data_IF_420999823620
#
_entry.id   IF_420999823620
#
_cell.length_a   1.000
_cell.length_b   1.000
_cell.length_c   1.000
_cell.angle_alpha   90.00
_cell.angle_beta   90.00
_cell.angle_gamma   90.00
#
_symmetry.space_group_name_H-M   'P 1'
#
loop_
_entity.id
_entity.type
_entity.pdbx_description
1 polymer ?
#
# COMPACT_ATOMS: atom_id res chain seq x y z
N UNK A 1 13.09 17.16 17.63
CA UNK A 1 12.63 15.79 16.74
C UNK A 1 11.60 16.86 15.42
N UNK A 2 11.87 16.39 14.39
CA UNK A 2 11.55 17.23 13.06
C UNK A 2 9.57 16.94 13.10
N UNK A 3 9.50 15.74 13.38
CA UNK A 3 8.23 15.26 13.74
C UNK A 3 7.08 15.49 14.99
N UNK A 4 5.52 16.13 14.29
CA UNK A 4 5.06 16.25 15.66
C UNK A 4 3.46 15.07 15.51
N UNK A 5 3.52 14.70 14.87
CA UNK A 5 2.84 13.17 14.70
C UNK A 5 2.77 12.18 13.68
N UNK A 6 2.65 11.15 13.77
CA UNK A 6 3.27 9.81 13.14
C UNK A 6 1.87 9.34 12.39
N UNK A 7 1.96 8.93 11.00
CA UNK A 7 0.76 8.17 10.59
C UNK A 7 0.99 6.94 9.82
N UNK A 8 0.99 5.52 10.28
CA UNK A 8 1.48 4.66 9.82
C UNK A 8 0.59 3.22 9.04
N UNK A 9 0.68 3.03 8.00
CA UNK A 9 -0.50 2.72 7.17
C UNK A 9 0.67 0.91 6.36
N UNK A 10 -0.41 0.21 6.22
CA UNK A 10 0.07 -1.15 5.47
C UNK A 10 -0.81 -2.11 5.51
N UNK A 11 -0.63 -3.32 5.78
CA UNK A 11 -1.92 -4.41 5.67
C UNK A 11 -1.69 -5.10 6.92
N UNK A 12 -1.62 -6.54 6.91
CA UNK A 12 -1.57 -7.37 8.25
C UNK A 12 -0.15 -7.37 9.24
N UNK A 13 0.61 -6.95 8.65
CA UNK A 13 1.85 -6.74 8.69
C UNK A 13 2.09 -4.92 9.29
N UNK A 14 1.21 -4.61 9.40
CA UNK A 14 1.13 -3.28 10.23
C UNK A 14 0.33 -2.93 11.10
N UNK A 15 -0.78 -4.05 11.13
CA UNK A 15 -2.02 -4.01 11.99
C UNK A 15 -2.75 -5.53 12.30
N UNK A 16 -2.35 -6.21 13.26
CA UNK A 16 -3.17 -7.79 13.31
C UNK A 16 -2.57 -8.15 14.83
N UNK A 17 -3.60 -8.89 15.06
CA UNK A 17 -3.65 -9.75 16.70
C UNK A 17 -2.57 -9.53 16.93
N UNK A 18 -1.56 -9.49 16.95
CA UNK A 18 0.12 -9.82 17.38
C UNK A 18 1.08 -8.52 17.57
N UNK A 19 1.85 -7.78 18.05
CA UNK A 19 2.49 -6.99 18.53
C UNK A 19 3.09 -6.98 16.67
N UNK A 20 2.90 -5.90 15.89
CA UNK A 20 3.42 -5.55 14.81
C UNK A 20 4.58 -4.24 14.53
N UNK A 21 5.18 -3.99 13.77
CA UNK A 21 6.54 -2.84 13.59
C UNK A 21 5.64 -1.75 13.87
N UNK A 22 4.37 -1.30 14.01
CA UNK A 22 3.99 -0.52 13.82
C UNK A 22 4.06 -0.07 15.76
N UNK A 23 3.41 -1.19 16.18
CA UNK A 23 3.63 -1.25 17.62
C UNK A 23 4.44 -0.75 18.50
N UNK A 24 5.83 -1.78 18.13
CA UNK A 24 7.07 -1.06 17.98
C UNK A 24 7.08 0.43 18.00
N UNK A 25 7.39 0.59 16.90
CA UNK A 25 7.47 1.81 16.64
C UNK A 25 6.60 2.93 17.14
N UNK A 26 5.41 2.76 17.88
CA UNK A 26 4.44 3.39 19.12
C UNK A 26 5.27 3.77 19.87
N UNK A 27 5.90 2.35 20.22
CA UNK A 27 6.69 2.60 21.62
C UNK A 27 7.85 3.53 21.93
N UNK A 28 8.87 3.73 20.90
CA UNK A 28 9.83 3.97 20.39
C UNK A 28 9.50 5.91 20.22
N UNK A 29 8.82 6.09 19.32
CA UNK A 29 8.28 7.38 19.34
C UNK A 29 7.78 8.46 20.05
N UNK A 30 8.40 9.32 20.91
CA UNK A 30 7.82 10.04 21.65
C UNK A 30 7.43 11.25 21.17
N UNK A 31 5.99 10.83 20.20
CA UNK A 31 4.80 11.61 19.31
C UNK A 31 3.82 10.41 19.15
N UNK A 32 2.20 11.55 18.83
CA UNK A 32 1.31 10.37 19.01
C UNK A 32 1.33 9.87 17.38
N UNK A 33 1.18 8.55 17.78
CA UNK A 33 1.32 7.77 16.41
C UNK A 33 -0.20 7.13 16.45
N UNK A 34 -0.67 6.86 15.02
CA UNK A 34 -1.80 6.33 14.52
C UNK A 34 -1.85 5.43 13.78
N UNK A 35 -1.88 4.27 13.98
CA UNK A 35 -1.98 3.07 13.14
C UNK A 35 -3.32 2.91 12.30
N UNK A 36 -3.03 3.32 10.78
CA UNK A 36 -4.47 3.32 9.99
C UNK A 36 -4.20 1.64 9.45
N UNK A 37 -3.09 0.91 9.24
CA UNK A 37 -3.07 -0.31 9.05
C UNK A 37 -4.42 -1.15 9.23
N UNK A 38 -4.50 -2.36 8.05
CA UNK A 38 -5.72 -3.35 8.17
C UNK A 38 -5.46 -4.43 7.56
N UNK A 39 -5.37 -5.46 8.26
CA UNK A 39 -4.79 -6.86 7.84
C UNK A 39 -5.85 -7.02 6.56
N UNK A 40 -5.13 -7.89 5.49
CA UNK A 40 -5.82 -8.26 4.31
C UNK A 40 -5.61 -7.15 3.09
N UNK A 41 -5.66 -6.48 3.44
CA UNK A 41 -5.41 -4.55 2.59
C UNK A 41 -4.73 -4.86 1.60
N UNK A 42 -4.90 -4.56 0.57
CA UNK A 42 -3.93 -4.45 -0.81
C UNK A 42 -3.77 -2.85 -1.75
N UNK A 43 -3.41 -2.62 -2.30
CA UNK A 43 -2.65 -1.56 -2.44
C UNK A 43 -3.49 -0.22 -2.92
N UNK A 44 -4.48 -0.38 -3.34
CA UNK A 44 -5.83 0.45 -3.74
C UNK A 44 -6.32 0.49 -2.54
N UNK A 45 -6.70 0.09 -1.90
CA UNK A 45 -7.53 0.24 -0.27
C UNK A 45 -6.45 0.98 0.66
N UNK A 46 -5.02 0.54 0.66
CA UNK A 46 -4.04 1.51 1.30
C UNK A 46 -4.18 2.66 0.86
N UNK A 47 -4.03 3.27 -0.65
CA UNK A 47 -3.77 4.79 -1.23
C UNK A 47 -5.45 5.34 -0.80
N UNK A 48 -6.59 4.74 -1.02
CA UNK A 48 -7.91 5.36 -0.48
C UNK A 48 -7.88 5.82 0.90
N UNK A 49 -6.82 4.78 2.15
CA UNK A 49 -7.26 4.67 3.43
C UNK A 49 -6.23 6.14 3.81
N UNK A 50 -5.33 6.38 3.05
CA UNK A 50 -4.32 7.32 2.68
C UNK A 50 -4.89 8.41 2.61
N UNK A 51 -5.60 9.02 1.54
CA UNK A 51 -6.46 9.96 0.91
C UNK A 51 -7.35 10.19 1.93
N UNK A 52 -8.27 9.15 2.59
CA UNK A 52 -9.15 9.27 3.84
C UNK A 52 -8.65 9.94 5.39
N UNK A 53 -7.54 9.71 5.60
CA UNK A 53 -6.67 10.17 6.47
C UNK A 53 -6.20 11.24 6.32
N UNK A 54 -5.99 11.87 5.08
CA UNK A 54 -5.42 12.86 4.90
C UNK A 54 -6.56 14.15 5.24
N UNK A 55 -7.53 13.63 3.96
CA UNK A 55 -9.04 14.51 4.68
C UNK A 55 -9.28 14.62 5.55
N UNK A 56 -8.95 13.81 6.70
CA UNK A 56 -9.43 13.55 8.20
C UNK A 56 -8.60 14.68 9.33
N UNK A 57 -7.51 14.23 8.94
CA UNK A 57 -6.17 14.75 9.22
C UNK A 57 -5.64 15.94 8.98
N UNK A 58 -5.74 16.27 7.68
CA UNK A 58 -4.94 17.20 7.02
C UNK A 58 -2.76 17.45 7.16
N UNK A 59 -2.65 16.05 6.48
CA UNK A 59 -1.42 16.28 6.32
C UNK A 59 -0.57 17.81 6.38
N UNK A 60 0.82 17.39 7.21
CA UNK A 60 1.26 18.66 7.01
C UNK A 60 3.11 17.83 6.85
N UNK A 61 4.00 19.04 6.72
CA UNK A 61 5.49 18.59 6.42
C UNK A 61 6.01 18.35 7.81
N UNK A 62 5.06 18.70 9.02
CA UNK A 62 5.55 18.13 10.68
C UNK A 62 5.17 16.62 10.60
N UNK A 63 4.05 16.05 9.54
CA UNK A 63 3.73 14.32 10.00
C UNK A 63 4.73 13.58 9.59
N UNK A 64 5.06 12.17 10.07
CA UNK A 64 5.44 11.74 9.78
C UNK A 64 4.40 10.50 9.05
N UNK A 65 4.23 10.52 7.69
CA UNK A 65 3.83 9.45 7.29
C UNK A 65 4.69 8.05 6.60
N UNK A 66 4.35 6.55 6.72
CA UNK A 66 5.09 5.58 6.87
C UNK A 66 4.25 4.83 6.39
N UNK A 67 4.36 4.17 4.74
CA UNK A 67 3.37 2.92 4.36
C UNK A 67 4.24 1.86 3.66
N UNK A 68 4.10 0.64 4.38
CA UNK A 68 3.91 -0.69 3.83
C UNK A 68 3.14 -1.33 2.67
N UNK A 69 3.73 -1.43 1.97
CA UNK A 69 2.96 -1.60 0.22
C UNK A 69 3.19 -3.24 0.65
N UNK A 70 1.48 -3.48 -0.10
CA UNK A 70 1.10 -5.02 -0.10
C UNK A 70 1.96 -5.59 -1.33
N UNK A 71 1.43 -6.55 -1.47
CA UNK A 71 1.47 -7.78 -2.30
C UNK A 71 0.56 -7.25 -3.50
N UNK A 72 1.08 -7.39 -4.76
CA UNK A 72 -0.19 -6.88 -6.05
C UNK A 72 -1.18 -7.96 -5.96
N UNK A 73 -1.20 -9.27 -5.83
CA UNK A 73 -2.22 -10.42 -5.52
C UNK A 73 -3.22 -10.40 -4.58
N UNK A 74 -3.44 -8.81 -3.93
CA UNK A 74 -4.54 -8.32 -2.75
C UNK A 74 -5.71 -8.03 -3.50
N UNK A 75 -6.56 -7.80 -3.35
CA UNK A 75 -7.97 -7.53 -4.22
C UNK A 75 -8.61 -7.24 -2.78
N UNK A 76 -9.27 -5.56 -3.53
CA UNK A 76 -10.18 -4.97 -2.26
C UNK A 76 -10.89 -4.44 -3.39
N UNK A 77 -12.48 -4.36 -2.83
CA UNK A 77 -13.24 -4.14 -3.63
C UNK A 77 -14.32 -2.79 -2.57
N UNK A 78 -15.18 -2.25 -3.35
CA UNK A 78 -15.76 -1.45 -2.40
C UNK A 78 -17.44 -1.88 -2.61
N UNK A 79 -17.34 -2.91 -2.14
CA UNK A 79 -19.11 -3.78 -1.55
C UNK A 79 -20.35 -2.86 -0.18
N UNK A 80 -21.17 -3.06 -0.76
CA UNK A 80 -22.24 -3.03 0.09
C UNK A 80 -21.58 -1.67 0.90
N UNK A 81 -21.50 -0.56 0.04
CA UNK A 81 -21.08 0.86 0.91
C UNK A 81 -20.07 0.92 1.94
N UNK A 82 -19.08 -0.43 1.38
CA UNK A 82 -17.77 -0.22 2.25
C UNK A 82 -16.39 -0.81 1.73
N UNK A 83 -15.51 -0.90 1.33
CA UNK A 83 -14.36 -1.85 1.32
C UNK A 83 -14.36 -3.08 2.09
N UNK A 84 -14.19 -3.56 1.32
CA UNK A 84 -13.98 -5.49 1.81
C UNK A 84 -12.82 -5.48 1.08
N UNK A 85 -11.94 -5.68 2.06
CA UNK A 85 -10.26 -6.55 1.91
C UNK A 85 -10.44 -7.78 2.07
N UNK A 86 -10.54 -8.61 0.60
CA UNK A 86 -10.49 -10.00 0.97
C UNK A 86 -9.13 -10.84 1.09
N UNK A 87 -7.91 -10.15 1.24
CA UNK A 87 -6.72 -10.79 0.99
C UNK A 87 -6.28 -11.06 -0.41
N UNK A 88 -5.10 -12.43 -0.27
CA UNK A 88 -4.69 -12.78 -1.29
C UNK A 88 -5.60 -13.30 -2.20
N UNK A 89 -5.36 -13.06 -3.37
CA UNK A 89 -6.35 -13.57 -4.76
C UNK A 89 -6.04 -14.77 -4.89
N UNK A 90 -4.77 -15.57 -3.87
CA UNK A 90 -4.44 -16.63 -4.20
C UNK A 90 -5.20 -17.88 -2.97
N UNK A 91 -5.42 -16.83 -2.44
CA UNK A 91 -6.23 -17.64 -1.19
C UNK A 91 -7.71 -18.04 -1.47
N UNK A 92 -7.90 -19.52 -1.65
CA UNK A 92 -8.94 -20.55 -2.24
C UNK A 92 -10.23 -20.49 -1.51
N UNK A 93 -9.90 -20.35 -0.23
CA UNK A 93 -11.14 -19.81 0.81
C UNK A 93 -12.19 -18.91 0.31
N UNK A 94 -11.81 -17.73 -0.06
CA UNK A 94 -12.34 -16.60 -0.85
C UNK A 94 -12.46 -16.37 -2.54
N UNK A 95 -11.93 -17.18 -3.03
CA UNK A 95 -11.96 -17.10 -4.46
C UNK A 95 -11.69 -18.17 -5.22
N UNK A 96 -12.74 -19.03 -5.90
CA UNK A 96 -12.68 -20.14 -6.10
C UNK A 96 -11.93 -19.92 -7.36
N UNK A 97 -11.54 -20.92 -7.85
CA UNK A 97 -10.89 -21.77 -9.55
C UNK A 97 -11.59 -20.53 -10.74
N UNK A 98 -13.08 -20.70 -10.58
CA UNK A 98 -14.26 -20.00 -11.60
C UNK A 98 -13.95 -18.42 -11.70
N UNK A 99 -13.63 -17.94 -10.31
CA UNK A 99 -13.88 -16.78 -10.29
C UNK A 99 -11.92 -15.90 -10.91
N UNK A 100 -10.94 -16.75 -10.02
CA UNK A 100 -9.97 -16.49 -11.10
C UNK A 100 -9.97 -16.73 -12.29
N UNK A 101 -10.28 -17.75 -13.15
CA UNK A 101 -10.33 -17.92 -14.44
C UNK A 101 -11.14 -16.73 -15.25
N UNK A 102 -11.98 -16.10 -14.13
CA UNK A 102 -12.81 -15.32 -14.68
C UNK A 102 -12.93 -13.86 -14.69
N UNK A 103 -12.14 -13.17 -13.38
CA UNK A 103 -12.00 -11.92 -13.09
C UNK A 103 -10.59 -11.46 -13.13
N UNK A 104 -9.80 -12.58 -12.90
CA UNK A 104 -8.28 -12.50 -12.85
C UNK A 104 -7.38 -11.58 -13.42
N UNK A 105 -7.51 -10.87 -13.87
CA UNK A 105 -6.49 -10.14 -14.56
C UNK A 105 -5.01 -9.45 -14.16
N UNK A 106 -4.29 -10.13 -14.03
CA UNK A 106 -2.65 -10.25 -14.00
C UNK A 106 -2.32 -8.30 -14.30
N UNK A 107 -2.52 -8.29 -16.01
CA UNK A 107 -2.30 -6.70 -16.15
C UNK A 107 -2.69 -5.67 -15.29
N UNK A 108 -3.74 -6.22 -15.47
CA UNK A 108 -4.77 -5.02 -14.70
C UNK A 108 -4.96 -4.70 -13.39
N UNK A 109 -4.16 -5.76 -13.05
CA UNK A 109 -4.05 -5.90 -10.92
C UNK A 109 -2.67 -5.14 -11.12
N UNK A 110 -1.66 -5.23 -11.45
CA UNK A 110 -0.01 -4.69 -11.76
C UNK A 110 -0.53 -3.00 -12.26
N UNK A 111 -1.25 -2.78 -13.29
CA UNK A 111 -1.43 -1.06 -13.26
C UNK A 111 -1.99 -0.99 -12.50
N UNK A 112 -3.18 -1.39 -11.75
CA UNK A 112 -3.92 -0.72 -10.34
C UNK A 112 -3.56 -0.54 -9.23
N UNK A 113 -2.52 -1.24 -9.22
CA UNK A 113 -1.49 -1.60 -7.97
C UNK A 113 -0.43 -0.40 -7.80
N UNK A 114 0.14 -0.42 -9.34
CA UNK A 114 1.44 0.43 -9.35
C UNK A 114 0.75 2.41 -9.68
N UNK A 115 -0.44 2.23 -10.28
CA UNK A 115 -1.01 3.72 -10.33
C UNK A 115 -1.58 4.01 -8.47
N UNK A 116 -2.03 3.14 -8.03
CA UNK A 116 -2.06 3.34 -6.56
C UNK A 116 -0.51 4.01 -6.02
N UNK A 117 0.30 3.40 -6.04
CA UNK A 117 1.18 3.34 -5.63
C UNK A 117 1.96 4.68 -6.06
N UNK A 118 2.47 5.33 -7.27
CA UNK A 118 2.65 6.51 -7.91
C UNK A 118 2.05 7.64 -7.19
N UNK A 119 0.10 7.29 -7.56
CA UNK A 119 -0.57 8.52 -6.69
C UNK A 119 -0.22 9.08 -5.74
N UNK A 120 0.19 8.42 -4.72
CA UNK A 120 0.64 7.99 -3.22
C UNK A 120 1.61 8.66 -3.17
N UNK A 121 2.57 8.52 -4.12
CA UNK A 121 3.62 9.26 -4.36
C UNK A 121 3.99 10.62 -4.31
N UNK A 122 3.17 11.13 -5.17
CA UNK A 122 2.71 12.20 -5.69
C UNK A 122 1.91 13.22 -4.74
N UNK A 123 1.13 12.31 -4.31
CA UNK A 123 0.25 13.44 -3.26
C UNK A 123 0.82 13.61 -2.05
N UNK A 124 1.80 12.44 -1.56
CA UNK A 124 2.53 12.76 -0.05
C UNK A 124 4.04 12.66 -0.30
N UNK A 125 4.51 13.89 -0.97
CA UNK A 125 6.47 13.99 -1.39
C UNK A 125 7.17 13.84 0.08
N UNK A 126 6.54 13.84 1.18
CA UNK A 126 7.35 13.21 2.34
C UNK A 126 6.82 12.43 3.12
N UNK A 127 6.72 11.12 2.31
CA UNK A 127 6.31 9.98 3.17
C UNK A 127 7.65 9.16 3.18
N UNK A 128 7.43 7.99 4.06
CA UNK A 128 8.43 7.00 3.90
C UNK A 128 8.22 6.16 3.41
N UNK A 129 8.50 4.99 2.63
CA UNK A 129 7.94 3.54 1.87
C UNK A 129 8.83 2.47 1.61
N UNK A 130 8.03 1.20 2.24
CA UNK A 130 8.36 -0.17 1.71
C UNK A 130 7.92 -0.49 1.20
N UNK A 131 7.74 -1.95 0.84
CA UNK A 131 7.03 -2.92 0.34
C UNK A 131 7.49 -4.28 0.85
N UNK A 132 6.32 -5.27 0.75
CA UNK A 132 6.66 -6.58 1.67
C UNK A 132 6.69 -7.31 0.45
N UNK A 133 6.94 -7.27 -0.79
CA UNK A 133 6.98 -7.65 -2.00
C UNK A 133 7.87 -6.74 -3.04
N UNK A 134 8.63 -7.30 -4.03
CA UNK A 134 9.47 -6.49 -5.05
C UNK A 134 7.99 -5.51 -6.16
N UNK A 135 8.05 -4.62 -6.08
CA UNK A 135 7.36 -3.76 -7.30
C UNK A 135 7.83 -4.64 -8.68
N UNK A 136 6.76 -5.21 -9.02
CA UNK A 136 6.68 -5.31 -10.68
C UNK A 136 6.94 -4.56 -11.35
N UNK A 137 8.07 -4.53 -12.43
CA UNK A 137 8.25 -3.72 -13.30
C UNK A 137 7.47 -3.94 -14.55
N UNK A 138 7.22 -3.06 -15.53
CA UNK A 138 5.46 -2.77 -16.32
C UNK A 138 6.41 -3.66 -17.13
N UNK A 139 7.64 -3.20 -18.02
CA UNK A 139 8.49 -3.97 -18.83
C UNK A 139 8.91 -5.66 -18.66
N UNK A 140 8.40 -5.93 -17.45
CA UNK A 140 8.25 -7.54 -17.41
C UNK A 140 6.74 -8.17 -17.83
N UNK A 141 5.67 -6.95 -17.85
CA UNK A 141 4.44 -7.88 -18.31
C UNK A 141 3.81 -6.87 -19.68
N UNK A 142 4.99 -6.92 -20.67
CA UNK A 142 4.51 -6.29 -21.93
C UNK A 142 3.10 -5.06 -21.99
N UNK A 143 3.75 -3.92 -21.20
CA UNK A 143 2.80 -3.11 -20.59
C UNK A 143 3.71 -1.84 -21.67
N UNK A 144 2.72 -1.18 -22.77
CA UNK A 144 3.25 -0.23 -23.63
C UNK A 144 3.69 1.36 -23.19
N UNK A 145 3.91 1.60 -21.84
CA UNK A 145 4.55 3.04 -21.61
C UNK A 145 5.41 3.31 -20.93
N UNK A 146 6.10 3.98 -21.38
CA UNK A 146 7.86 3.52 -20.71
C UNK A 146 7.48 5.11 -19.67
N UNK A 147 6.45 5.65 -19.29
CA UNK A 147 6.16 6.34 -18.21
C UNK A 147 5.82 6.07 -16.93
N UNK A 148 5.20 4.17 -16.90
CA UNK A 148 5.55 3.60 -15.21
C UNK A 148 6.32 3.16 -14.98
N UNK A 149 7.62 2.38 -16.16
CA UNK A 149 8.46 1.92 -15.96
C UNK A 149 9.33 3.02 -15.54
N UNK A 150 9.69 4.06 -15.70
CA UNK A 150 10.35 4.91 -15.21
C UNK A 150 10.17 5.47 -13.87
N UNK A 151 9.14 5.79 -13.49
CA UNK A 151 8.31 6.42 -12.23
C UNK A 151 8.33 5.20 -11.51
N UNK A 152 8.12 3.77 -11.57
CA UNK A 152 8.78 2.52 -11.02
C UNK A 152 10.03 2.66 -10.28
N UNK A 153 11.13 2.78 -11.72
CA UNK A 153 12.02 2.67 -11.15
C UNK A 153 12.75 3.79 -10.52
N UNK A 154 12.64 5.27 -10.59
CA UNK A 154 12.49 6.16 -9.62
C UNK A 154 12.00 6.10 -8.15
N UNK A 155 10.89 5.29 -8.69
CA UNK A 155 10.71 4.89 -6.76
C UNK A 155 11.11 3.58 -6.01
N UNK A 156 11.94 2.57 -6.92
CA UNK A 156 12.46 1.55 -6.45
C UNK A 156 14.10 2.56 -5.50
N UNK A 157 14.80 3.47 -6.87
CA UNK A 157 16.26 3.91 -6.25
C UNK A 157 15.73 5.26 -5.61
N UNK A 158 14.65 5.96 -5.29
CA UNK A 158 14.70 7.36 -4.45
C UNK A 158 14.19 6.60 -3.14
N UNK A 159 13.53 5.83 -2.88
CA UNK A 159 12.90 5.61 -1.65
C UNK A 159 13.12 4.68 -0.90
N UNK A 160 14.46 3.57 -1.50
CA UNK A 160 15.21 2.69 -0.62
C UNK A 160 13.90 1.50 -1.05
N UNK A 161 13.60 1.10 -1.60
CA UNK A 161 12.43 -0.29 -1.74
C UNK A 161 13.12 -1.38 -1.81
N UNK A 162 13.59 -1.83 -1.14
CA UNK A 162 14.44 -2.85 -0.86
C UNK A 162 14.18 -4.24 -1.60
N UNK A 163 14.14 -4.56 -2.85
CA UNK A 163 14.34 -5.96 -3.61
C UNK A 163 14.80 -7.22 -2.27
N UNK A 164 13.85 -7.49 -1.97
CA UNK A 164 13.98 -8.86 -1.33
C UNK A 164 14.06 -10.17 -1.94
#
# INVERSE_FOLDING_TARGET
MKFKRAFLFGCSYTEYKWPTWANILKKDLDIPVYNWGLSGLGNVGLHCRMVQCDIQNKFTDEDLIIVVWSSWTREDRYLEGRWKNFGNLLNQDFYDDNFRRKYWDWENDVIKNSTAIISATKMFPLFYQASIVPITKPQDLYMPSEIYTDAIDKLNRENGLIDF
#
